data_IF_848927921917
#
_entry.id   IF_848927921917
#
_cell.length_a   1.000
_cell.length_b   1.000
_cell.length_c   1.000
_cell.angle_alpha   90.00
_cell.angle_beta   90.00
_cell.angle_gamma   90.00
#
_symmetry.space_group_name_H-M   'P 1'
#
loop_
_entity.id
_entity.type
_entity.pdbx_description
1 polymer ?
#
# COMPACT_ATOMS: atom_id res chain seq x y z
N UNK A 1 -29.11 -14.94 -11.34
CA UNK A 1 -29.15 -14.38 -9.33
C UNK A 1 -28.24 -15.42 -8.64
N UNK A 2 -27.05 -15.19 -8.63
CA UNK A 2 -26.54 -16.68 -7.85
C UNK A 2 -26.98 -16.42 -6.09
N UNK A 3 -26.86 -17.72 -5.90
CA UNK A 3 -27.26 -17.19 -3.66
C UNK A 3 -25.93 -17.10 -3.40
N UNK A 4 -26.75 -15.88 -1.99
CA UNK A 4 -25.71 -14.94 -1.22
C UNK A 4 -25.12 -16.13 -0.77
N UNK A 5 -24.87 -16.92 -0.34
CA UNK A 5 -24.20 -17.82 0.46
C UNK A 5 -23.00 -18.32 -0.43
N UNK A 6 -23.07 -18.69 -1.98
CA UNK A 6 -21.77 -19.04 -2.54
C UNK A 6 -21.24 -17.75 -3.14
N UNK A 7 -21.90 -16.71 -2.89
CA UNK A 7 -20.74 -15.64 -3.35
C UNK A 7 -19.92 -15.00 -2.22
N UNK A 8 -20.27 -14.71 -0.80
CA UNK A 8 -19.84 -14.86 0.47
C UNK A 8 -18.50 -15.96 0.57
N UNK A 9 -18.69 -17.14 0.31
CA UNK A 9 -18.09 -18.24 0.30
C UNK A 9 -16.93 -18.12 -0.54
N UNK A 10 -16.84 -17.44 -1.65
CA UNK A 10 -16.49 -17.96 -3.22
C UNK A 10 -15.03 -16.70 -2.29
N UNK A 11 -15.59 -15.82 -1.90
CA UNK A 11 -14.96 -14.44 -1.69
C UNK A 11 -13.68 -14.80 -0.52
N UNK A 12 -14.09 -15.82 0.64
CA UNK A 12 -13.48 -16.00 1.43
C UNK A 12 -12.44 -17.21 1.55
N UNK A 13 -13.09 -18.09 0.72
CA UNK A 13 -11.87 -18.63 -0.51
C UNK A 13 -10.95 -18.13 -0.60
N UNK A 14 -11.03 -17.16 -1.76
CA UNK A 14 -9.78 -16.67 -2.51
C UNK A 14 -9.13 -15.70 -1.87
N UNK A 15 -9.51 -15.03 -1.01
CA UNK A 15 -8.69 -14.38 -0.02
C UNK A 15 -7.94 -15.04 0.79
N UNK A 16 -8.28 -16.43 1.54
CA UNK A 16 -7.77 -17.49 2.20
C UNK A 16 -6.58 -17.94 1.15
N UNK A 17 -6.99 -18.10 -0.18
CA UNK A 17 -5.81 -18.78 -1.23
C UNK A 17 -4.22 -17.40 -1.25
N UNK A 18 -4.67 -16.38 -1.45
CA UNK A 18 -3.38 -15.37 -2.02
C UNK A 18 -3.38 -14.88 -0.39
N UNK A 19 -3.96 -14.83 0.77
CA UNK A 19 -3.46 -14.18 2.04
C UNK A 19 -1.38 -14.54 2.61
N UNK A 20 -1.19 -15.50 2.08
CA UNK A 20 0.20 -16.01 2.51
C UNK A 20 1.18 -15.39 1.68
N UNK A 21 0.77 -15.35 0.37
CA UNK A 21 1.63 -14.54 -0.80
C UNK A 21 1.86 -12.82 0.04
N UNK A 22 0.67 -13.00 0.34
CA UNK A 22 1.11 -10.99 0.36
C UNK A 22 0.17 -10.32 2.26
N UNK A 23 0.79 -11.46 2.94
CA UNK A 23 1.21 -10.99 4.33
C UNK A 23 1.87 -9.82 4.88
N UNK A 24 2.86 -9.91 3.69
CA UNK A 24 3.89 -8.41 4.14
C UNK A 24 3.09 -7.37 3.74
N UNK A 25 2.36 -6.83 2.38
CA UNK A 25 1.54 -5.88 1.91
C UNK A 25 0.44 -6.04 2.85
N UNK A 26 -0.37 -6.85 3.74
CA UNK A 26 -1.00 -6.31 4.87
C UNK A 26 -0.73 -5.63 5.86
N UNK A 27 0.57 -6.04 6.39
CA UNK A 27 1.26 -5.87 7.00
C UNK A 27 1.37 -4.68 7.48
N UNK A 28 1.87 -4.12 6.39
CA UNK A 28 2.63 -2.72 6.00
C UNK A 28 1.31 -2.09 5.27
N UNK A 29 0.28 -2.51 4.79
CA UNK A 29 -1.06 -1.35 5.22
C UNK A 29 -1.56 -1.36 6.37
N UNK A 30 -1.06 -2.31 7.12
CA UNK A 30 -1.91 -2.34 9.28
C UNK A 30 -1.43 -1.12 9.81
N UNK A 31 -0.10 -1.54 9.30
CA UNK A 31 1.45 -0.17 9.48
C UNK A 31 0.69 0.91 9.49
N UNK A 32 0.87 1.12 8.29
CA UNK A 32 0.50 2.67 7.85
C UNK A 32 -0.65 3.35 8.05
N UNK A 33 -1.85 2.74 7.82
CA UNK A 33 -2.90 2.92 8.65
C UNK A 33 -2.56 2.84 10.57
N UNK A 34 -2.07 2.35 11.25
CA UNK A 34 -1.88 2.69 12.49
C UNK A 34 -1.35 3.96 13.05
N UNK A 35 -0.20 3.52 12.13
CA UNK A 35 0.86 4.74 12.11
C UNK A 35 0.26 6.41 11.81
N UNK A 36 -0.69 5.94 10.81
CA UNK A 36 -1.06 7.72 10.35
C UNK A 36 -2.44 7.93 10.77
N UNK A 37 -3.27 6.58 11.53
CA UNK A 37 -4.22 7.34 12.35
C UNK A 37 -3.38 7.75 13.66
N UNK A 38 -2.30 7.05 14.40
CA UNK A 38 -2.24 7.23 15.45
C UNK A 38 -0.96 8.45 15.62
N UNK A 39 -0.59 9.63 14.58
CA UNK A 39 -0.33 10.57 14.40
C UNK A 39 -1.05 11.58 14.53
N UNK A 40 -2.70 10.92 13.47
CA UNK A 40 -3.39 11.97 13.31
C UNK A 40 -4.37 12.50 14.91
N UNK A 41 -4.49 11.12 15.38
CA UNK A 41 -5.21 11.56 16.98
C UNK A 41 -4.34 12.34 17.77
N UNK A 42 -3.50 12.32 17.77
CA UNK A 42 -2.07 13.31 18.47
C UNK A 42 -1.29 14.06 17.74
N UNK A 43 -2.02 15.12 17.69
CA UNK A 43 -1.46 16.03 16.17
C UNK A 43 -0.11 16.85 17.60
N UNK A 44 -0.38 16.95 19.06
CA UNK A 44 -0.03 17.16 19.40
C UNK A 44 1.71 17.13 19.94
N UNK A 45 2.45 15.99 18.72
CA UNK A 45 3.72 15.32 19.23
C UNK A 45 4.28 16.00 18.86
N UNK A 46 4.06 17.33 17.85
CA UNK A 46 4.69 17.90 16.95
C UNK A 46 5.01 19.30 17.78
N UNK A 47 4.37 19.89 18.38
CA UNK A 47 4.23 20.76 19.64
C UNK A 47 4.07 20.88 20.82
N UNK A 48 4.03 20.10 21.50
CA UNK A 48 4.75 19.59 23.17
C UNK A 48 5.82 19.37 23.26
N UNK A 49 6.29 20.25 24.25
CA UNK A 49 7.59 20.48 24.27
C UNK A 49 8.17 19.17 24.84
N UNK A 50 7.70 18.25 25.40
CA UNK A 50 8.66 17.06 25.54
C UNK A 50 8.69 16.04 24.45
N UNK A 51 7.77 16.22 23.60
CA UNK A 51 7.61 15.62 21.76
C UNK A 51 8.05 16.19 20.70
N UNK A 52 8.14 17.41 20.73
CA UNK A 52 7.83 18.27 19.46
C UNK A 52 9.32 18.29 19.05
N UNK A 53 9.97 17.75 19.72
CA UNK A 53 11.99 17.87 19.39
C UNK A 53 12.47 16.48 18.41
N UNK A 54 11.52 15.26 19.16
CA UNK A 54 11.66 14.24 18.34
C UNK A 54 11.32 14.21 16.83
N UNK A 55 10.43 14.86 16.42
CA UNK A 55 9.45 15.38 15.55
C UNK A 55 9.90 16.52 14.47
N UNK A 56 10.59 16.77 15.04
CA UNK A 56 10.92 18.63 14.11
C UNK A 56 11.54 18.69 12.71
N UNK A 57 12.50 17.30 12.66
CA UNK A 57 12.82 17.04 11.27
C UNK A 57 11.40 16.87 10.56
N UNK A 58 10.43 16.14 10.79
CA UNK A 58 9.52 15.56 10.20
C UNK A 58 8.69 17.04 9.93
N UNK A 59 8.29 18.21 11.00
CA UNK A 59 7.85 19.24 10.81
C UNK A 59 8.28 20.22 9.54
N UNK A 60 9.63 20.32 9.65
CA UNK A 60 10.99 20.83 8.61
C UNK A 60 10.63 20.17 7.43
N UNK A 61 10.38 19.41 7.30
CA UNK A 61 10.15 18.54 5.86
C UNK A 61 9.35 19.15 4.76
N UNK A 62 7.43 19.06 6.15
CA UNK A 62 5.96 19.23 5.75
C UNK A 62 6.48 21.08 5.87
N UNK A 63 6.91 21.37 6.03
CA UNK A 63 6.62 22.94 6.41
C UNK A 63 6.80 23.78 4.81
N UNK A 64 7.32 23.42 4.01
CA UNK A 64 7.11 24.34 2.75
C UNK A 64 5.76 24.24 1.73
N UNK A 65 5.05 22.97 2.47
CA UNK A 65 3.84 22.78 2.02
C UNK A 65 2.48 23.05 3.00
N UNK A 66 2.85 22.58 4.32
CA UNK A 66 1.57 23.04 4.83
C UNK A 66 2.49 23.33 6.38
N UNK A 67 1.30 23.61 7.29
CA UNK A 67 1.87 24.24 8.83
C UNK A 67 0.91 23.00 10.08
N UNK A 68 0.44 22.45 9.10
CA UNK A 68 0.09 20.87 9.99
C UNK A 68 0.49 19.86 9.99
N UNK A 69 1.93 19.79 10.49
CA UNK A 69 2.99 18.57 9.88
C UNK A 69 1.98 16.94 10.15
N UNK A 70 0.87 17.40 11.32
CA UNK A 70 -0.16 15.83 11.93
C UNK A 70 -0.57 15.53 10.72
N UNK A 71 -1.29 16.28 9.65
CA UNK A 71 -2.34 16.26 8.86
C UNK A 71 -1.18 15.92 7.59
N UNK A 72 -0.03 16.45 7.16
CA UNK A 72 1.03 16.02 6.12
C UNK A 72 1.57 14.38 6.40
N UNK A 73 1.43 14.26 7.26
CA UNK A 73 2.62 12.76 7.72
C UNK A 73 1.41 11.77 7.79
N UNK A 74 0.53 11.77 8.74
CA UNK A 74 -0.79 10.86 9.30
C UNK A 74 -1.56 11.11 8.97
N UNK A 75 -1.81 12.02 7.79
CA UNK A 75 -2.89 12.04 6.99
C UNK A 75 -2.52 11.10 5.45
N UNK A 76 -1.43 11.52 5.24
CA UNK A 76 -0.96 10.86 4.02
C UNK A 76 -0.63 9.18 4.27
N UNK A 77 -0.17 8.83 5.07
CA UNK A 77 0.03 7.11 5.70
C UNK A 77 -1.17 6.56 5.98
N UNK A 78 -2.58 7.11 6.36
CA UNK A 78 -3.25 6.57 6.51
C UNK A 78 -4.21 6.32 5.36
N UNK A 79 -4.42 7.78 4.50
CA UNK A 79 -5.28 7.39 3.21
C UNK A 79 -4.20 6.46 2.41
N UNK A 80 -2.81 6.82 2.06
CA UNK A 80 -1.99 5.40 1.40
C UNK A 80 -2.15 3.97 1.73
N UNK A 81 -2.11 3.81 3.08
CA UNK A 81 -2.27 2.79 3.94
C UNK A 81 -3.59 2.23 3.75
N UNK A 82 -4.91 2.49 4.08
CA UNK A 82 -6.38 2.46 3.39
C UNK A 82 -6.28 2.14 1.63
N UNK A 83 -6.06 3.22 1.20
CA UNK A 83 -6.47 2.81 0.15
C UNK A 83 -5.23 1.39 -0.93
N UNK A 84 -4.02 1.16 -0.28
CA UNK A 84 -3.47 -0.40 -0.27
C UNK A 84 -4.09 -1.51 0.46
N UNK A 85 -4.80 -1.09 1.30
CA UNK A 85 -5.63 -2.23 1.75
C UNK A 85 -6.92 -2.22 1.24
N UNK A 86 -7.65 -1.57 0.77
CA UNK A 86 -8.99 -1.58 -0.08
C UNK A 86 -8.23 -2.58 -1.48
N UNK A 87 -7.01 -2.16 -1.88
CA UNK A 87 -6.60 -2.75 -3.39
C UNK A 87 -6.07 -4.44 -3.07
N UNK A 88 -5.44 -4.59 -1.85
CA UNK A 88 -5.62 -6.07 -1.23
C UNK A 88 -6.79 -7.00 -1.48
N UNK A 89 -7.73 -6.08 -0.72
CA UNK A 89 -9.16 -6.66 -0.36
C UNK A 89 -9.81 -6.74 -1.97
N UNK A 90 -10.00 -6.07 -2.47
CA UNK A 90 -10.27 -6.17 -4.42
C UNK A 90 -9.83 -6.68 -4.90
N UNK A 91 -8.82 -7.25 -4.95
CA UNK A 91 -7.85 -8.18 -5.72
C UNK A 91 -7.80 -9.62 -5.10
N UNK A 92 -8.03 -9.51 -3.91
CA UNK A 92 -8.39 -10.83 -3.52
C UNK A 92 -9.59 -11.43 -3.76
N UNK A 93 -10.49 -10.70 -3.89
CA UNK A 93 -12.14 -10.46 -4.31
C UNK A 93 -12.96 -10.77 -5.59
N UNK A 94 -11.95 -9.97 -6.65
CA UNK A 94 -13.06 -9.74 -7.49
C UNK A 94 -11.82 -9.77 -8.46
N UNK A 95 -11.19 -8.66 -9.19
CA UNK A 95 -10.33 -8.38 -9.73
C UNK A 95 -8.66 -7.48 -10.08
N UNK A 96 -7.51 -8.51 -10.37
CA UNK A 96 -6.18 -7.84 -10.41
C UNK A 96 -6.03 -6.65 -10.56
N UNK A 97 -5.63 -6.34 -9.59
CA UNK A 97 -4.95 -4.96 -9.59
C UNK A 97 -3.53 -4.12 -9.09
N UNK A 98 -2.92 -5.15 -9.70
CA UNK A 98 -1.28 -4.96 -9.60
C UNK A 98 -0.55 -3.83 -9.34
N UNK A 99 -0.88 -2.86 -10.94
CA UNK A 99 -0.42 -1.42 -11.00
C UNK A 99 -0.84 -0.84 -9.77
N UNK A 100 -1.97 -1.31 -9.25
CA UNK A 100 -2.48 0.19 -7.44
C UNK A 100 -1.49 -0.53 -6.51
N UNK A 101 -0.76 -1.48 -6.80
CA UNK A 101 -0.39 -2.37 -5.39
C UNK A 101 0.95 -2.05 -5.06
N UNK A 102 2.02 -1.96 -6.80
CA UNK A 102 2.67 -1.12 -6.79
C UNK A 102 3.30 0.24 -6.42
N UNK A 103 2.39 1.27 -6.81
CA UNK A 103 2.06 2.17 -6.62
C UNK A 103 1.99 2.70 -5.19
N UNK A 104 0.86 2.09 -4.65
CA UNK A 104 0.93 2.04 -3.00
C UNK A 104 2.31 1.35 -2.16
N UNK A 105 2.72 0.69 -2.62
CA UNK A 105 3.75 0.41 -1.95
C UNK A 105 5.35 1.37 -2.51
N UNK A 106 5.36 1.65 -3.43
CA UNK A 106 6.46 3.14 -3.81
C UNK A 106 6.26 4.20 -3.02
N UNK A 107 4.64 4.74 -3.15
CA UNK A 107 4.24 5.79 -2.41
C UNK A 107 4.80 5.50 -0.27
N UNK A 108 4.06 4.37 0.10
CA UNK A 108 4.61 3.71 1.57
C UNK A 108 6.57 3.82 1.68
N UNK A 109 6.91 3.41 0.97
CA UNK A 109 8.41 3.17 1.01
C UNK A 109 8.77 4.59 1.02
N UNK A 110 8.73 5.61 0.31
CA UNK A 110 8.52 7.27 0.07
C UNK A 110 8.49 7.69 1.55
N UNK A 111 7.14 7.69 1.81
CA UNK A 111 6.58 7.48 3.47
C UNK A 111 7.82 7.41 4.36
N UNK A 112 8.00 6.16 4.57
CA UNK A 112 8.52 6.02 5.61
C UNK A 112 9.80 5.99 5.59
N UNK A 113 10.24 6.38 4.24
CA UNK A 113 11.85 7.07 3.49
C UNK A 113 12.40 8.82 4.34
N UNK A 114 10.95 9.46 4.07
CA UNK A 114 11.26 10.63 4.87
C UNK A 114 10.53 10.12 6.14
N UNK A 115 10.18 9.29 7.09
CA UNK A 115 9.97 9.23 8.53
C UNK A 115 11.44 9.40 9.06
N UNK A 116 12.43 8.02 8.37
CA UNK A 116 13.53 8.08 8.83
C UNK A 116 14.34 9.26 8.61
N UNK A 117 14.39 10.33 7.10
CA UNK A 117 14.72 11.07 7.44
C UNK A 117 14.73 12.38 8.32
N UNK A 118 13.40 12.51 8.99
CA UNK A 118 12.66 13.40 9.38
C UNK A 118 13.08 13.25 10.99
N UNK A 119 13.24 12.12 11.42
CA UNK A 119 13.72 11.24 12.59
C UNK A 119 15.34 11.22 13.11
N UNK A 120 15.87 11.33 11.57
CA UNK A 120 17.69 11.21 12.18
C UNK A 120 17.71 12.93 12.09
N UNK A 121 17.05 13.89 11.40
CA UNK A 121 17.41 15.86 11.22
C UNK A 121 17.05 16.11 12.65
N UNK A 122 16.18 15.41 13.50
CA UNK A 122 15.92 15.62 14.83
C UNK A 122 17.70 15.67 15.89
N UNK A 123 18.25 14.99 15.64
CA UNK A 123 19.33 15.05 16.43
C UNK A 123 18.85 13.97 17.88
N UNK A 124 17.68 13.62 17.88
CA UNK A 124 17.15 12.53 19.19
C UNK A 124 17.37 11.47 18.97
N UNK A 125 18.50 10.64 19.78
CA UNK A 125 17.75 9.36 19.70
C UNK A 125 16.58 8.69 19.59
N UNK A 126 16.57 7.36 18.82
CA UNK A 126 14.85 7.31 18.51
C UNK A 126 14.84 5.38 17.88
N UNK A 127 14.66 4.59 18.70
CA UNK A 127 14.73 3.19 18.05
C UNK A 127 13.96 2.78 16.72
N UNK A 128 12.99 4.26 15.97
CA UNK A 128 12.32 4.27 14.73
C UNK A 128 13.36 4.57 13.67
N UNK A 129 14.20 4.74 14.15
CA UNK A 129 15.83 4.87 13.46
C UNK A 129 16.49 3.51 12.75
N UNK A 130 16.20 2.45 13.67
CA UNK A 130 16.21 0.96 13.41
C UNK A 130 15.32 0.33 12.89
N UNK A 131 14.17 0.44 13.23
CA UNK A 131 12.72 -0.30 12.80
C UNK A 131 12.41 -0.02 11.59
N UNK A 132 11.99 2.22 11.24
CA UNK A 132 12.02 1.90 10.19
C UNK A 132 12.22 1.64 8.79
N UNK A 133 14.07 1.66 8.54
CA UNK A 133 14.66 1.40 7.49
C UNK A 133 14.31 -0.33 6.98
N UNK A 134 13.56 -1.15 7.93
CA UNK A 134 13.19 -2.41 7.85
C UNK A 134 11.91 -2.63 7.09
N UNK A 135 10.90 -1.38 7.22
CA UNK A 135 9.75 -1.02 6.29
C UNK A 135 10.05 -0.84 5.11
N UNK A 136 10.53 0.46 4.90
CA UNK A 136 11.25 0.69 3.51
C UNK A 136 11.61 -0.72 2.74
N UNK A 137 12.33 -1.30 3.26
CA UNK A 137 13.02 -2.97 2.27
C UNK A 137 11.64 -3.84 2.68
N UNK A 138 10.58 -3.71 3.12
CA UNK A 138 9.49 -4.76 3.12
C UNK A 138 8.59 -4.10 2.25
N UNK A 139 8.52 -2.83 2.03
CA UNK A 139 7.77 -2.18 0.62
C UNK A 139 8.76 -2.45 -0.26
N UNK A 140 9.96 -2.08 -0.33
CA UNK A 140 10.67 -2.60 -1.98
C UNK A 140 10.35 -4.15 -2.33
N UNK A 141 10.31 -5.08 -1.03
CA UNK A 141 10.21 -6.42 -1.78
C UNK A 141 8.71 -6.58 -2.44
N UNK A 142 7.74 -5.81 -1.50
CA UNK A 142 6.55 -5.77 -1.78
C UNK A 142 6.09 -5.25 -3.18
N UNK A 143 6.88 -4.08 -3.96
CA UNK A 143 6.57 -3.30 -5.00
C UNK A 143 7.48 -4.24 -6.07
N UNK A 144 8.56 -4.83 -5.72
CA UNK A 144 8.96 -5.91 -6.48
C UNK A 144 8.35 -7.18 -7.15
N UNK A 145 7.41 -7.97 -5.48
CA UNK A 145 6.46 -8.98 -5.84
C UNK A 145 5.06 -8.54 -7.24
N UNK A 146 4.58 -7.40 -6.60
CA UNK A 146 3.83 -6.69 -7.25
C UNK A 146 4.06 -6.67 -7.98
N UNK A 147 5.36 -5.76 -8.88
CA UNK A 147 5.61 -5.81 -10.45
C UNK A 147 5.91 -7.24 -11.54
N UNK A 148 6.32 -7.94 -10.55
CA UNK A 148 5.88 -9.71 -11.66
C UNK A 148 4.52 -10.32 -11.93
N UNK A 149 3.92 -9.46 -10.66
CA UNK A 149 2.57 -9.75 -10.53
C UNK A 149 1.52 -8.87 -12.17
N UNK A 150 2.63 -8.08 -12.04
CA UNK A 150 1.95 -7.21 -13.20
C UNK A 150 2.35 -7.55 -14.85
N UNK A 151 3.71 -7.88 -14.79
CA UNK A 151 3.87 -8.58 -16.22
C UNK A 151 3.02 -10.01 -16.16
N UNK A 152 3.07 -10.99 -15.42
CA UNK A 152 1.52 -12.24 -15.60
C UNK A 152 0.65 -11.71 -15.69
N UNK A 153 0.00 -10.78 -15.50
CA UNK A 153 -1.19 -9.88 -15.55
C UNK A 153 -1.71 -9.73 -17.37
N UNK A 154 -0.47 -9.03 -17.46
CA UNK A 154 -0.16 -8.55 -18.70
C UNK A 154 0.27 -9.89 -20.10
N UNK A 155 0.35 -10.87 -19.96
CA UNK A 155 0.89 -12.15 -20.23
C UNK A 155 -0.82 -12.78 -20.62
N UNK A 156 -1.32 -12.61 -19.62
CA UNK A 156 -2.37 -13.92 -19.67
C UNK A 156 -3.40 -12.78 -20.31
N UNK A 157 -3.72 -11.07 -20.10
CA UNK A 157 -4.02 -10.62 -20.88
C UNK A 157 -3.94 -11.03 -22.74
N UNK A 158 -3.10 -10.70 -22.93
CA UNK A 158 -2.73 -11.22 -24.38
C UNK A 158 -3.12 -12.31 -24.95
N UNK A 159 -3.01 -13.53 -24.33
CA UNK A 159 -3.44 -14.88 -24.59
C UNK A 159 -5.01 -15.00 -24.47
N UNK A 160 -5.33 -14.31 -23.54
CA UNK A 160 -7.44 -14.29 -24.03
C UNK A 160 -7.80 -13.21 -24.73
N UNK A 161 -6.49 -12.09 -25.64
CA UNK A 161 -7.10 -11.57 -26.40
C UNK A 161 -6.73 -12.04 -27.70
N UNK A 162 -5.80 -13.23 -28.22
CA UNK A 162 -5.37 -13.93 -29.20
C UNK A 162 -6.67 -15.03 -29.28
N UNK A 163 -7.03 -15.87 -27.78
CA UNK A 163 -8.13 -16.81 -28.18
C UNK A 163 -9.26 -15.79 -28.40
N UNK A 164 -9.76 -14.77 -27.92
CA UNK A 164 -11.02 -14.01 -28.44
C UNK A 164 -10.90 -13.90 -30.09
N UNK A 165 -9.72 -13.38 -30.89
CA UNK A 165 -9.41 -12.84 -32.20
C UNK A 165 -9.73 -14.17 -32.75
N UNK A 166 -9.34 -15.48 -32.45
CA UNK A 166 -9.21 -16.91 -33.33
C UNK A 166 -10.92 -17.29 -33.19
N UNK A 167 -11.57 -17.48 -32.02
CA UNK A 167 -12.96 -17.43 -32.07
C UNK A 167 -13.84 -16.92 -32.71
N UNK A 168 -13.91 -15.37 -32.56
CA UNK A 168 -14.21 -14.38 -33.95
C UNK A 168 -13.77 -14.70 -35.52
N UNK A 169 -12.65 -15.01 -35.77
CA UNK A 169 -12.18 -15.89 -37.04
C UNK A 169 -12.72 -16.96 -37.65
N UNK A 170 -12.73 -17.94 -36.71
CA UNK A 170 -13.42 -18.91 -36.98
C UNK A 170 -15.28 -18.78 -37.36
N UNK A 171 -15.81 -18.31 -36.47
CA UNK A 171 -16.84 -17.66 -36.81
C UNK A 171 -17.54 -17.03 -38.01
N UNK A 172 -16.64 -16.24 -38.23
CA UNK A 172 -16.49 -15.70 -39.81
C UNK A 172 -16.38 -16.36 -40.90
N UNK A 173 -15.83 -17.54 -40.91
CA UNK A 173 -15.17 -18.65 -41.81
C UNK A 173 -16.26 -20.03 -41.64
N UNK A 174 -17.29 -19.83 -40.70
CA UNK A 174 -18.57 -20.60 -40.68
C UNK A 174 -19.76 -20.05 -40.96
N UNK A 175 -19.71 -18.84 -41.38
CA UNK A 175 -21.26 -18.12 -42.24
C UNK A 175 -20.94 -17.63 -43.42
#
# INVERSE_FOLDING_TARGET
MMPESRSVQMIIRSLRQHWPARKMEWLMSGVLIAWGWYVLVHPGMFYAEGSAMMFSGLAAISAPVTEYPALAWGGAAFVVGLARGISLFVNGAWTRTPLIRVIASFISMFIFTQIVIGLWQSGVPNTGLVVYPWFVVADLLSAYRAAVDVVHAEKQREVIKETRRDARRNLSIAA
#
